data_IF_986084273577
#
_entry.id   IF_986084273577
#
_cell.length_a   1.000
_cell.length_b   1.000
_cell.length_c   1.000
_cell.angle_alpha   90.00
_cell.angle_beta   90.00
_cell.angle_gamma   90.00
#
_symmetry.space_group_name_H-M   'P 1'
#
loop_
_entity.id
_entity.type
_entity.pdbx_description
1 polymer ?
#
# COMPACT_ATOMS: atom_id res chain seq x y z
N UNK A 1 -13.56 -22.01 13.72
CA UNK A 1 -13.82 -20.63 13.01
C UNK A 1 -14.55 -20.14 14.90
N UNK A 2 -14.29 -19.15 15.11
CA UNK A 2 -15.27 -18.40 15.88
C UNK A 2 -15.90 -17.21 15.34
N UNK A 3 -15.94 -16.81 14.64
CA UNK A 3 -16.52 -15.39 14.44
C UNK A 3 -17.92 -15.68 13.64
N UNK A 4 -18.40 -16.75 13.01
CA UNK A 4 -19.55 -16.98 13.24
C UNK A 4 -20.97 -17.13 14.41
N UNK A 5 -19.97 -18.10 15.33
CA UNK A 5 -20.37 -18.30 16.89
C UNK A 5 -20.51 -17.10 17.43
N UNK A 6 -19.69 -16.39 17.28
CA UNK A 6 -19.35 -14.96 17.77
C UNK A 6 -20.66 -13.78 17.56
N UNK A 7 -20.65 -13.73 16.37
CA UNK A 7 -21.83 -13.06 15.49
C UNK A 7 -23.15 -13.57 16.14
N UNK A 8 -23.55 -14.99 15.75
CA UNK A 8 -24.48 -15.39 16.54
C UNK A 8 -25.18 -15.14 17.96
N UNK A 9 -23.72 -15.49 18.76
CA UNK A 9 -24.53 -14.81 20.01
C UNK A 9 -24.52 -13.37 20.22
N UNK A 10 -23.86 -12.17 19.46
CA UNK A 10 -23.95 -10.92 19.30
C UNK A 10 -25.50 -10.76 18.89
N UNK A 11 -25.91 -11.63 17.93
CA UNK A 11 -27.57 -11.37 17.24
C UNK A 11 -28.35 -11.82 18.45
N UNK A 12 -28.01 -12.81 19.03
CA UNK A 12 -28.90 -13.48 20.19
C UNK A 12 -29.31 -12.13 21.41
N UNK A 13 -27.82 -11.54 21.03
CA UNK A 13 -28.36 -10.62 22.59
C UNK A 13 -28.66 -9.28 22.16
N UNK A 14 -28.73 -9.06 21.10
CA UNK A 14 -29.18 -8.13 19.96
C UNK A 14 -28.09 -7.10 19.85
N UNK A 15 -26.93 -6.89 20.46
CA UNK A 15 -25.25 -6.41 20.43
C UNK A 15 -24.84 -6.01 19.43
N UNK A 16 -25.71 -5.30 18.47
CA UNK A 16 -24.85 -4.35 17.10
C UNK A 16 -23.73 -3.91 17.22
N UNK A 17 -22.95 -3.43 18.01
CA UNK A 17 -21.52 -3.67 18.59
C UNK A 17 -20.65 -4.54 18.48
N UNK A 18 -21.03 -5.73 19.68
CA UNK A 18 -20.46 -7.06 19.29
C UNK A 18 -20.36 -7.51 17.99
N UNK A 19 -21.41 -7.09 16.82
CA UNK A 19 -22.07 -8.36 15.88
C UNK A 19 -20.92 -7.77 14.97
N UNK A 20 -21.02 -5.86 15.10
CA UNK A 20 -20.31 -5.67 13.82
C UNK A 20 -18.34 -6.17 14.04
N UNK A 21 -18.28 -5.71 15.52
CA UNK A 21 -16.73 -6.63 15.67
C UNK A 21 -16.56 -7.91 15.70
N UNK A 22 -17.30 -8.69 15.59
CA UNK A 22 -17.27 -10.10 15.37
C UNK A 22 -17.01 -10.18 13.86
N UNK A 23 -17.99 -9.55 12.65
CA UNK A 23 -17.55 -9.35 11.64
C UNK A 23 -16.26 -8.84 11.01
N UNK A 24 -15.56 -7.80 12.17
CA UNK A 24 -14.43 -7.24 11.65
C UNK A 24 -13.38 -7.57 11.63
N UNK A 25 -13.59 -8.83 13.00
CA UNK A 25 -12.16 -10.05 13.36
C UNK A 25 -12.43 -10.72 12.10
N UNK A 26 -13.59 -11.20 11.52
CA UNK A 26 -13.47 -12.48 10.59
C UNK A 26 -12.92 -11.51 8.88
N UNK A 27 -13.01 -10.48 8.72
CA UNK A 27 -12.68 -9.64 7.66
C UNK A 27 -10.71 -9.83 7.87
N UNK A 28 -10.31 -9.31 9.41
CA UNK A 28 -9.12 -9.23 9.43
C UNK A 28 -8.43 -10.80 9.96
N UNK A 29 -8.93 -11.80 9.99
CA UNK A 29 -8.80 -12.43 9.79
C UNK A 29 -8.05 -13.45 8.00
N UNK A 30 -9.46 -12.89 7.45
CA UNK A 30 -9.47 -13.38 6.01
C UNK A 30 -7.89 -12.55 5.39
N UNK A 31 -7.92 -11.48 5.84
CA UNK A 31 -6.89 -10.47 5.32
C UNK A 31 -5.17 -11.00 5.37
N UNK A 32 -5.45 -11.40 6.61
CA UNK A 32 -4.03 -11.79 7.81
C UNK A 32 -3.52 -13.15 6.93
N UNK A 33 -4.63 -14.15 6.86
CA UNK A 33 -4.14 -15.73 6.47
C UNK A 33 -4.14 -15.70 5.04
N UNK A 34 -5.02 -14.86 3.80
CA UNK A 34 -4.96 -14.94 2.94
C UNK A 34 -4.88 -14.35 1.65
N UNK A 35 -3.77 -12.96 2.73
CA UNK A 35 -2.83 -12.23 2.27
C UNK A 35 -4.04 -11.16 0.90
N UNK A 36 -3.25 -10.13 0.59
CA UNK A 36 -4.74 -8.88 -0.63
C UNK A 36 -5.92 -10.01 -1.65
N UNK A 37 -5.23 -10.93 -1.78
CA UNK A 37 -6.22 -11.38 -2.73
C UNK A 37 -7.48 -12.12 -1.98
N UNK A 38 -6.96 -12.27 -0.61
CA UNK A 38 -8.68 -12.30 -0.21
C UNK A 38 -9.58 -11.62 -0.29
N UNK A 39 -9.17 -10.47 -0.27
CA UNK A 39 -9.94 -9.37 0.01
C UNK A 39 -10.86 -9.11 -1.42
N UNK A 40 -10.36 -10.36 -2.63
CA UNK A 40 -11.20 -10.31 -4.09
C UNK A 40 -12.05 -11.37 -3.64
N UNK A 41 -12.59 -11.99 -2.94
CA UNK A 41 -12.96 -12.82 -2.56
C UNK A 41 -14.71 -12.96 -1.88
N UNK A 42 -16.04 -13.63 -2.31
CA UNK A 42 -16.87 -13.00 -1.88
C UNK A 42 -17.37 -13.64 -0.24
N UNK A 43 -16.60 -14.15 -0.03
CA UNK A 43 -16.40 -14.12 1.36
C UNK A 43 -16.20 -13.17 2.33
N UNK A 44 -14.98 -12.15 1.80
CA UNK A 44 -14.46 -10.88 2.37
C UNK A 44 -15.76 -9.93 2.12
N UNK A 45 -16.15 -10.08 1.01
CA UNK A 45 -17.39 -9.15 0.85
C UNK A 45 -18.61 -9.24 1.71
N UNK A 46 -18.69 -10.41 1.75
CA UNK A 46 -19.91 -10.87 2.95
C UNK A 46 -19.71 -10.62 4.43
N UNK A 47 -18.57 -10.61 4.94
CA UNK A 47 -18.49 -10.08 5.87
C UNK A 47 -17.90 -8.68 6.13
N UNK A 48 -17.47 -7.90 5.41
CA UNK A 48 -17.69 -6.45 5.54
C UNK A 48 -18.97 -5.71 5.72
N UNK A 49 -19.73 -5.88 4.51
CA UNK A 49 -21.05 -5.87 4.52
C UNK A 49 -21.85 -6.40 5.58
N UNK A 50 -21.70 -7.36 6.07
CA UNK A 50 -22.30 -7.71 7.39
C UNK A 50 -21.83 -6.69 8.34
N UNK A 51 -20.52 -6.66 8.64
CA UNK A 51 -19.96 -5.78 9.88
C UNK A 51 -20.67 -3.80 9.31
N UNK A 52 -20.57 -3.36 8.45
CA UNK A 52 -20.93 -2.42 7.98
C UNK A 52 -22.77 -2.24 8.26
N UNK A 53 -23.53 -3.18 8.05
CA UNK A 53 -24.91 -3.61 8.64
C UNK A 53 -25.09 -3.03 9.69
N UNK A 54 -24.24 -3.74 10.59
CA UNK A 54 -24.24 -3.22 12.48
C UNK A 54 -24.10 -2.20 12.91
N UNK A 55 -22.98 -1.43 12.26
CA UNK A 55 -22.95 -0.06 12.49
C UNK A 55 -23.58 1.03 12.88
N UNK A 56 -23.39 2.17 13.65
CA UNK A 56 -24.09 3.28 13.89
C UNK A 56 -22.95 4.24 13.77
N UNK A 57 -23.79 5.94 13.20
CA UNK A 57 -23.44 6.80 12.93
C UNK A 57 -22.45 6.94 14.60
N UNK A 58 -20.99 7.87 14.03
CA UNK A 58 -20.23 8.59 14.94
C UNK A 58 -19.84 7.29 16.62
N UNK A 59 -19.10 6.33 15.63
CA UNK A 59 -18.96 4.88 16.10
C UNK A 59 -17.44 4.57 16.24
N UNK A 60 -16.76 3.69 16.74
CA UNK A 60 -15.79 2.98 16.68
C UNK A 60 -16.03 1.90 15.21
N UNK A 61 -16.96 1.23 15.33
CA UNK A 61 -17.53 0.37 14.87
C UNK A 61 -17.89 0.62 13.07
N UNK A 62 -18.13 2.15 13.02
CA UNK A 62 -18.30 2.46 11.62
C UNK A 62 -16.90 3.07 11.24
N UNK A 63 -16.06 3.60 12.23
CA UNK A 63 -14.41 3.89 11.28
C UNK A 63 -13.89 2.14 10.62
N UNK A 64 -14.08 1.68 11.47
CA UNK A 64 -13.68 0.00 11.22
C UNK A 64 -13.72 -0.30 9.70
N UNK A 65 -15.70 0.15 9.84
CA UNK A 65 -16.64 -0.63 8.73
C UNK A 65 -15.88 0.10 7.50
N UNK A 66 -15.91 1.79 7.43
CA UNK A 66 -15.23 2.31 6.41
C UNK A 66 -13.93 2.47 5.86
N UNK A 67 -12.79 1.59 6.78
CA UNK A 67 -11.62 1.48 6.41
C UNK A 67 -11.50 0.01 5.68
N UNK A 68 -12.63 -0.73 6.32
CA UNK A 68 -12.80 -2.17 5.09
C UNK A 68 -13.59 -2.35 4.08
N UNK A 69 -14.20 -1.37 3.76
CA UNK A 69 -14.87 -0.68 2.68
C UNK A 69 -14.07 -0.46 1.66
N UNK A 70 -12.95 0.25 2.28
CA UNK A 70 -11.81 1.29 1.52
C UNK A 70 -10.76 0.36 0.97
N UNK A 71 -10.48 -0.61 1.71
CA UNK A 71 -9.72 -1.86 1.05
C UNK A 71 -10.35 -2.92 -0.03
N UNK A 72 -12.15 -2.77 0.15
CA UNK A 72 -12.53 -4.00 -0.58
C UNK A 72 -12.96 -3.35 -1.94
N UNK A 73 -13.19 -2.13 -1.95
CA UNK A 73 -13.49 -1.29 -3.34
C UNK A 73 -12.41 -1.25 -4.44
N UNK A 74 -10.79 -1.00 -3.08
CA UNK A 74 -9.88 -0.83 -4.14
C UNK A 74 -9.39 -2.38 -4.80
N UNK A 75 -9.55 -3.13 -4.06
CA UNK A 75 -8.74 -4.64 -4.96
C UNK A 75 -10.23 -5.23 -5.12
N UNK A 76 -11.25 -4.48 -5.58
CA UNK A 76 -12.28 -4.76 -7.16
C UNK A 76 -12.15 -3.67 -7.73
N UNK A 77 -11.13 -2.88 -7.77
CA UNK A 77 -10.94 -1.91 -9.40
C UNK A 77 -11.40 -0.84 -9.01
N UNK A 78 -12.72 -0.38 -8.08
CA UNK A 78 -13.03 1.06 -7.57
C UNK A 78 -12.24 1.65 -6.38
N UNK A 79 -11.18 2.24 -7.50
CA UNK A 79 -10.32 3.06 -6.41
C UNK A 79 -10.76 4.31 -5.67
N UNK A 80 -11.13 5.11 -6.30
CA UNK A 80 -12.37 6.21 -5.78
C UNK A 80 -13.44 5.90 -4.68
N UNK A 81 -13.99 4.68 -5.01
CA UNK A 81 -14.73 5.08 -3.80
C UNK A 81 -13.82 4.60 -2.43
N UNK A 82 -12.84 3.67 -2.75
CA UNK A 82 -11.60 3.20 -2.27
C UNK A 82 -11.46 4.19 -0.66
N UNK A 83 -10.72 5.36 -2.04
CA UNK A 83 -10.24 6.52 -1.17
C UNK A 83 -11.23 7.14 -0.81
N UNK A 84 -12.52 7.36 -0.95
CA UNK A 84 -13.56 8.09 -0.63
C UNK A 84 -14.11 7.50 0.82
N UNK A 85 -14.15 6.02 0.87
CA UNK A 85 -14.88 5.48 2.07
C UNK A 85 -12.68 5.76 2.85
N UNK A 86 -11.84 6.13 2.85
CA UNK A 86 -11.03 5.86 3.80
C UNK A 86 -11.16 7.59 4.40
N UNK A 87 -11.43 8.38 3.04
CA UNK A 87 -11.17 9.87 3.65
C UNK A 87 -12.04 10.00 4.97
N UNK A 88 -13.82 9.15 4.99
CA UNK A 88 -14.80 9.10 5.72
C UNK A 88 -14.26 8.50 7.44
N UNK A 89 -13.57 7.48 6.86
CA UNK A 89 -13.07 6.25 7.98
C UNK A 89 -12.30 7.34 8.85
N UNK A 90 -11.25 8.37 7.94
CA UNK A 90 -10.55 9.19 8.64
C UNK A 90 -10.70 10.61 9.09
N UNK A 91 -11.88 11.22 8.88
CA UNK A 91 -12.28 12.26 9.58
C UNK A 91 -13.30 12.03 10.75
N UNK A 92 -13.90 10.37 10.42
CA UNK A 92 -14.41 10.32 11.58
C UNK A 92 -13.96 9.80 12.53
N UNK A 93 -12.14 8.92 12.02
CA UNK A 93 -11.10 8.69 13.28
C UNK A 93 -10.97 10.22 14.06
N UNK A 94 -10.33 10.79 13.46
CA UNK A 94 -9.72 12.54 14.35
C UNK A 94 -10.96 12.99 15.22
N UNK A 95 -12.31 12.92 15.14
CA UNK A 95 -13.44 13.09 16.13
C UNK A 95 -13.38 12.08 17.40
N UNK A 96 -13.00 10.51 17.37
CA UNK A 96 -13.26 9.94 18.03
C UNK A 96 -11.89 9.69 18.89
N UNK A 97 -11.97 9.72 20.30
CA UNK A 97 -10.34 9.48 21.23
C UNK A 97 -9.81 8.59 21.33
N UNK A 98 -9.79 7.67 20.11
CA UNK A 98 -9.79 5.94 20.09
C UNK A 98 -8.65 5.65 19.33
N UNK A 99 -7.44 5.71 20.11
CA UNK A 99 -6.32 5.31 18.95
C UNK A 99 -6.30 3.93 18.27
N UNK A 100 -6.94 2.91 18.83
CA UNK A 100 -6.46 2.09 17.12
C UNK A 100 -7.38 1.98 16.29
N UNK A 101 -8.47 2.61 16.19
CA UNK A 101 -9.39 3.33 15.32
C UNK A 101 -8.74 4.30 14.33
N UNK A 102 -8.21 4.98 15.15
CA UNK A 102 -7.30 5.91 14.49
C UNK A 102 -6.12 5.88 13.32
N UNK A 103 -5.68 4.88 14.36
CA UNK A 103 -4.05 4.13 13.52
C UNK A 103 -4.82 3.61 12.47
N UNK A 104 -5.54 2.72 12.17
CA UNK A 104 -6.62 2.02 11.75
C UNK A 104 -7.02 2.63 9.75
N UNK A 105 -8.05 3.82 10.17
CA UNK A 105 -8.25 4.52 9.27
C UNK A 105 -7.08 5.32 8.58
N UNK A 106 -6.07 6.02 9.47
CA UNK A 106 -4.74 6.50 8.82
C UNK A 106 -4.32 5.59 8.25
N UNK A 107 -3.60 4.60 8.41
CA UNK A 107 -3.62 3.15 7.39
C UNK A 107 -4.25 3.32 6.17
N UNK A 108 -5.48 2.99 6.10
CA UNK A 108 -6.38 2.97 4.88
C UNK A 108 -6.17 4.17 3.85
N UNK A 109 -6.01 5.28 4.80
CA UNK A 109 -5.73 7.04 4.08
C UNK A 109 -4.59 6.45 3.06
N UNK A 110 -3.36 6.65 4.26
CA UNK A 110 -2.01 6.62 3.62
C UNK A 110 -1.93 5.48 2.89
N UNK A 111 -2.24 4.32 2.84
CA UNK A 111 -2.13 3.32 1.63
C UNK A 111 -2.95 3.42 -0.12
N UNK A 112 -4.22 4.49 0.92
CA UNK A 112 -4.97 4.31 -1.05
C UNK A 112 -5.11 5.69 -1.41
N UNK A 113 -4.72 7.28 -0.74
CA UNK A 113 -4.58 7.78 -1.37
C UNK A 113 -3.26 8.46 -1.84
N UNK A 114 -2.60 7.83 -2.82
CA UNK A 114 -2.13 7.79 -3.67
C UNK A 114 -1.84 8.58 -5.09
N UNK A 115 -3.10 9.02 -5.22
CA UNK A 115 -3.07 9.89 -6.37
C UNK A 115 -2.24 11.32 -6.02
N UNK A 116 -1.24 11.97 -6.79
CA UNK A 116 -1.04 13.31 -6.96
C UNK A 116 -1.41 14.31 -5.67
N UNK A 117 -2.80 14.54 -6.23
CA UNK A 117 -4.00 15.30 -5.61
C UNK A 117 -3.62 15.22 -4.26
N UNK A 118 -3.78 13.69 -3.33
CA UNK A 118 -3.73 13.91 -2.23
C UNK A 118 -1.92 13.56 -1.58
N UNK A 119 -1.06 14.31 -1.55
CA UNK A 119 0.11 14.17 -1.92
C UNK A 119 0.40 15.01 -0.16
N UNK A 120 0.38 16.12 -0.01
CA UNK A 120 0.22 17.23 0.98
C UNK A 120 -0.24 16.80 2.37
N UNK A 121 -1.74 16.07 1.98
CA UNK A 121 -2.75 15.27 2.86
C UNK A 121 -2.48 14.21 3.58
N UNK A 122 -1.27 13.67 3.01
CA UNK A 122 -0.58 12.63 2.65
C UNK A 122 0.68 12.52 3.97
N UNK A 123 1.59 13.44 3.13
CA UNK A 123 2.98 14.19 4.11
C UNK A 123 2.07 14.30 5.59
N UNK A 124 1.22 15.46 5.51
CA UNK A 124 0.76 16.09 6.91
C UNK A 124 0.28 14.55 7.86
N UNK A 125 -0.39 13.49 7.23
CA UNK A 125 -0.82 12.47 8.08
C UNK A 125 0.11 11.99 8.43
N UNK A 126 1.06 11.86 8.00
CA UNK A 126 2.50 10.94 8.14
C UNK A 126 3.62 11.77 9.25
N UNK A 127 3.47 13.02 9.28
CA UNK A 127 3.78 14.44 10.34
C UNK A 127 3.04 13.95 11.90
N UNK A 128 1.54 13.87 11.58
CA UNK A 128 1.13 13.81 12.83
C UNK A 128 1.43 11.99 13.47
N UNK A 129 1.05 10.97 12.71
CA UNK A 129 1.73 9.96 13.00
C UNK A 129 2.40 9.55 13.44
N UNK A 130 3.48 10.58 13.05
CA UNK A 130 5.16 10.09 13.56
C UNK A 130 5.37 10.58 14.93
N UNK A 131 4.96 11.86 15.48
CA UNK A 131 5.07 12.34 16.87
C UNK A 131 3.73 11.16 18.08
N UNK A 132 2.83 10.82 17.45
CA UNK A 132 1.67 10.19 18.15
C UNK A 132 2.20 9.26 19.44
N UNK A 133 1.56 9.21 20.19
CA UNK A 133 1.80 8.30 21.16
C UNK A 133 1.60 6.84 20.39
N UNK A 134 2.04 5.46 20.54
CA UNK A 134 2.04 3.96 20.26
C UNK A 134 1.32 3.70 20.79
N UNK A 135 0.43 3.73 22.23
CA UNK A 135 -0.08 3.36 23.61
C UNK A 135 -1.61 3.37 22.96
N UNK A 136 -1.98 1.82 22.62
CA UNK A 136 -2.82 1.16 22.83
C UNK A 136 -3.10 0.77 21.39
N UNK A 137 -2.18 0.55 20.58
CA UNK A 137 -2.28 0.18 18.75
C UNK A 137 -1.78 -0.89 18.84
N UNK A 138 -2.07 -1.88 17.93
CA UNK A 138 -2.01 -2.99 17.89
C UNK A 138 -0.34 -3.55 16.86
N UNK A 139 0.66 -4.39 17.80
CA UNK A 139 2.10 -4.78 16.93
C UNK A 139 1.57 -4.84 15.28
N UNK A 140 0.69 -5.26 14.72
CA UNK A 140 0.70 -5.38 13.46
C UNK A 140 0.41 -4.37 12.43
N UNK A 141 -0.47 -3.42 13.48
CA UNK A 141 -1.07 -2.26 12.79
C UNK A 141 0.13 -1.17 12.82
N UNK A 142 0.57 -1.22 13.98
CA UNK A 142 1.47 0.04 13.77
C UNK A 142 3.17 -0.45 12.70
N UNK A 143 3.20 -1.41 12.86
CA UNK A 143 4.37 -1.90 11.97
C UNK A 143 3.84 -1.35 10.14
N UNK A 144 2.93 -2.14 9.48
CA UNK A 144 2.10 -1.81 8.48
C UNK A 144 2.03 -0.24 8.53
N UNK A 145 1.35 0.38 9.62
CA UNK A 145 1.27 2.03 9.03
C UNK A 145 2.33 2.54 9.33
N UNK A 146 3.59 2.17 10.13
CA UNK A 146 4.92 2.61 9.80
C UNK A 146 5.96 2.74 8.39
N UNK A 147 5.62 1.70 8.10
CA UNK A 147 5.72 0.94 6.76
C UNK A 147 5.52 2.56 5.07
N UNK A 148 3.79 2.45 5.80
CA UNK A 148 3.56 3.57 5.02
C UNK A 148 4.05 5.30 5.24
N UNK A 149 4.19 5.34 6.50
CA UNK A 149 5.06 6.90 6.90
C UNK A 149 6.11 7.07 6.35
N UNK A 150 7.31 5.75 6.47
CA UNK A 150 8.48 5.98 6.11
C UNK A 150 8.58 6.37 4.35
N UNK A 151 7.52 5.58 3.82
CA UNK A 151 7.58 5.63 2.16
C UNK A 151 7.25 6.58 1.65
N UNK A 152 5.76 7.34 2.50
CA UNK A 152 5.75 8.92 2.36
C UNK A 152 6.55 9.99 2.72
N UNK A 153 7.35 9.55 3.58
CA UNK A 153 8.48 10.65 4.01
C UNK A 153 9.89 10.33 3.04
N UNK A 154 10.61 9.36 2.59
CA UNK A 154 11.38 8.99 1.05
C UNK A 154 10.21 9.65 -0.34
N UNK A 155 9.50 9.59 -0.66
CA UNK A 155 8.39 9.85 -1.90
C UNK A 155 8.50 11.79 -1.25
N UNK A 156 8.97 12.34 -0.17
CA UNK A 156 8.79 13.37 -0.22
C UNK A 156 10.25 14.41 0.13
N UNK A 157 11.36 13.16 -0.36
CA UNK A 157 12.73 13.41 -0.29
C UNK A 157 13.20 13.11 1.29
N UNK A 158 12.39 13.18 2.07
CA UNK A 158 12.73 13.01 3.94
C UNK A 158 13.76 11.72 4.11
N UNK A 159 14.34 11.41 3.56
CA UNK A 159 15.41 10.14 3.72
C UNK A 159 15.88 9.84 4.95
N UNK A 160 16.56 11.00 5.98
CA UNK A 160 16.41 10.86 7.46
C UNK A 160 14.97 10.53 8.34
N UNK A 161 14.28 11.30 7.90
CA UNK A 161 12.98 10.93 8.73
C UNK A 161 12.90 9.22 8.23
N UNK A 162 12.84 8.65 6.95
CA UNK A 162 12.25 7.53 6.70
C UNK A 162 13.02 6.73 7.63
N UNK A 163 14.34 7.05 7.34
CA UNK A 163 15.81 6.05 8.00
C UNK A 163 15.00 5.70 9.41
N UNK A 164 14.28 6.90 10.23
CA UNK A 164 14.06 6.75 11.54
C UNK A 164 13.03 6.31 11.84
N UNK A 165 11.87 6.25 11.48
CA UNK A 165 10.73 5.53 11.20
C UNK A 165 11.07 3.70 10.74
N UNK A 166 11.70 3.72 9.83
CA UNK A 166 12.04 2.55 9.35
C UNK A 166 13.06 1.95 10.70
N UNK A 167 13.85 2.31 11.17
CA UNK A 167 14.76 1.96 12.54
C UNK A 167 13.98 1.19 13.44
N UNK A 168 13.18 2.06 13.91
CA UNK A 168 11.73 2.24 14.73
C UNK A 168 11.07 1.24 14.70
N UNK A 169 10.74 0.75 13.36
CA UNK A 169 9.71 -0.69 12.81
C UNK A 169 10.63 -1.51 13.06
N UNK A 170 12.01 -2.02 12.62
CA UNK A 170 12.91 -2.93 12.99
C UNK A 170 12.89 -3.26 14.54
N UNK A 171 13.02 -2.10 15.30
CA UNK A 171 12.88 -2.61 16.84
C UNK A 171 11.91 -3.23 17.18
N UNK A 172 10.55 -2.61 16.39
CA UNK A 172 9.16 -3.52 16.94
C UNK A 172 9.26 -4.77 16.47
N UNK A 173 9.70 -5.02 15.41
CA UNK A 173 10.25 -6.52 14.45
C UNK A 173 10.71 -7.08 15.62
N UNK A 174 12.15 -6.85 15.59
CA UNK A 174 13.02 -7.79 16.27
C UNK A 174 12.18 -8.29 17.50
N UNK A 175 11.72 -7.17 18.24
CA UNK A 175 10.87 -7.57 19.89
C UNK A 175 10.02 -8.47 19.85
N UNK A 176 9.10 -8.25 18.55
CA UNK A 176 7.78 -9.42 18.40
C UNK A 176 7.83 -10.37 17.69
N UNK A 177 8.94 -10.57 17.41
CA UNK A 177 9.09 -11.65 15.90
C UNK A 177 7.75 -11.75 15.21
N UNK A 178 7.35 -10.44 14.55
CA UNK A 178 6.37 -10.53 14.07
C UNK A 178 6.66 -10.46 12.60
N UNK A 179 5.87 -11.51 11.58
CA UNK A 179 6.32 -12.07 10.65
C UNK A 179 6.16 -10.79 9.57
N UNK A 180 5.24 -10.56 9.70
CA UNK A 180 4.84 -9.32 8.59
C UNK A 180 5.61 -8.05 8.75
N UNK A 181 6.17 -7.78 9.87
CA UNK A 181 6.86 -6.86 10.49
C UNK A 181 7.95 -7.18 10.18
N UNK A 182 9.02 -8.21 9.98
CA UNK A 182 9.96 -8.69 9.92
C UNK A 182 10.12 -8.64 8.03
N UNK A 183 9.09 -9.27 7.72
CA UNK A 183 9.35 -8.32 6.14
C UNK A 183 9.66 -7.34 6.03
N UNK A 184 8.44 -6.29 6.07
CA UNK A 184 8.80 -4.75 6.00
C UNK A 184 10.53 -4.32 6.72
N UNK A 185 10.82 -4.90 7.68
CA UNK A 185 12.26 -4.07 7.73
C UNK A 185 13.34 -4.86 7.05
N UNK A 186 12.88 -6.38 6.12
CA UNK A 186 13.65 -6.33 5.28
C UNK A 186 13.35 -5.10 3.72
N UNK A 187 12.34 -5.23 3.78
CA UNK A 187 11.55 -4.53 2.34
C UNK A 187 12.69 -2.84 2.49
N UNK A 188 12.73 -2.02 4.02
CA UNK A 188 12.97 -1.08 4.11
C UNK A 188 14.57 -0.98 3.85
N UNK A 189 15.36 -1.99 4.45
CA UNK A 189 17.01 -2.10 3.95
C UNK A 189 17.18 -2.35 2.60
N UNK A 190 16.88 -3.42 2.33
CA UNK A 190 16.75 -3.53 0.32
C UNK A 190 16.24 -1.85 -0.45
N UNK A 191 15.67 -0.83 0.15
CA UNK A 191 15.52 -0.18 -0.75
C UNK A 191 16.86 1.06 -0.12
N UNK A 192 16.91 0.99 1.42
CA UNK A 192 18.02 1.72 1.67
C UNK A 192 19.53 1.47 0.69
N UNK A 193 19.85 -0.35 1.01
CA UNK A 193 21.01 -0.41 0.14
C UNK A 193 20.98 0.00 -1.48
N UNK A 194 19.07 -0.08 -2.14
CA UNK A 194 19.40 0.36 -3.32
C UNK A 194 19.82 1.85 -3.77
N UNK A 195 19.49 2.05 -2.73
CA UNK A 195 19.63 4.16 -2.53
C UNK A 195 20.83 4.38 -2.73
N UNK A 196 21.72 3.49 -1.60
CA UNK A 196 23.46 3.73 -1.09
C UNK A 196 24.00 2.88 -2.63
N UNK A 197 23.59 2.57 -3.83
CA UNK A 197 23.94 2.16 -4.96
C UNK A 197 24.73 0.80 -4.53
N UNK A 198 24.02 -0.34 -3.94
CA UNK A 198 24.59 -1.60 -3.21
C UNK A 198 23.08 -2.10 -3.94
N UNK A 199 23.39 -2.46 -5.15
CA UNK A 199 22.48 -3.09 -5.91
C UNK A 199 22.71 -4.43 -5.69
N UNK A 200 23.36 -5.12 -5.35
CA UNK A 200 23.62 -6.53 -5.87
C UNK A 200 22.86 -7.08 -3.94
N UNK A 201 23.47 -6.43 -2.68
CA UNK A 201 22.65 -6.53 -1.44
C UNK A 201 21.49 -6.55 -1.79
N UNK A 202 20.63 -5.30 -2.32
CA UNK A 202 19.12 -4.96 -2.77
C UNK A 202 18.36 -6.17 -3.07
N UNK A 203 19.26 -6.81 -4.35
CA UNK A 203 18.71 -8.38 -4.83
C UNK A 203 18.55 -9.56 -4.06
N UNK A 204 19.73 -9.81 -3.52
CA UNK A 204 19.76 -10.54 -2.32
C UNK A 204 18.72 -10.64 -1.59
N UNK A 205 18.90 -9.40 -0.75
CA UNK A 205 17.40 -9.33 0.46
C UNK A 205 16.06 -9.61 -0.26
N UNK A 206 16.05 -9.48 -1.39
CA UNK A 206 14.46 -9.29 -2.53
C UNK A 206 14.59 -11.14 -2.39
N UNK A 207 15.65 -12.01 -2.89
CA UNK A 207 15.88 -13.36 -2.44
C UNK A 207 15.55 -14.20 -1.03
N UNK A 208 15.90 -13.31 0.02
CA UNK A 208 15.63 -13.84 1.44
C UNK A 208 14.20 -13.18 1.87
N UNK A 209 13.45 -12.38 1.31
CA UNK A 209 12.55 -12.40 1.47
C UNK A 209 11.14 -13.53 1.20
N UNK A 210 11.75 -13.81 -0.33
CA UNK A 210 10.78 -14.94 -0.55
C UNK A 210 11.06 -16.07 0.47
N UNK A 211 12.17 -16.90 0.43
CA UNK A 211 12.51 -17.69 1.08
C UNK A 211 11.89 -17.62 2.51
N UNK A 212 12.16 -16.86 2.94
CA UNK A 212 11.30 -16.36 4.66
C UNK A 212 10.09 -16.56 4.58
N UNK A 213 9.61 -15.59 3.43
CA UNK A 213 7.86 -15.59 3.65
C UNK A 213 7.08 -17.36 3.26
N UNK A 214 8.38 -18.09 2.56
CA UNK A 214 7.93 -19.77 2.79
C UNK A 214 8.29 -20.41 3.63
N UNK A 215 8.92 -20.17 4.65
CA UNK A 215 9.15 -20.36 5.93
C UNK A 215 8.23 -19.96 6.86
N UNK A 216 7.90 -19.42 6.77
CA UNK A 216 6.51 -18.54 7.36
C UNK A 216 4.88 -18.69 7.14
N UNK A 217 4.81 -19.42 5.97
CA UNK A 217 3.73 -19.76 5.71
C UNK A 217 2.95 -18.52 4.59
N UNK A 218 3.66 -17.35 4.41
CA UNK A 218 3.35 -16.24 4.31
C UNK A 218 3.80 -15.63 2.39
N UNK A 219 3.82 -16.99 1.73
CA UNK A 219 4.76 -16.90 0.44
C UNK A 219 3.97 -15.70 -0.57
N UNK A 220 2.45 -15.48 -0.70
CA UNK A 220 2.22 -14.82 -1.27
C UNK A 220 2.33 -12.93 -1.02
N UNK A 221 1.95 -13.17 -0.38
CA UNK A 221 2.97 -10.82 0.63
C UNK A 221 4.28 -11.47 0.21
N UNK A 222 5.11 -12.05 0.63
CA UNK A 222 6.60 -11.92 0.80
C UNK A 222 7.06 -11.89 -0.94
N UNK A 223 6.49 -12.72 -1.69
CA UNK A 223 6.64 -12.46 -3.40
C UNK A 223 6.42 -11.05 -3.45
N UNK A 224 5.75 -10.57 -3.36
CA UNK A 224 5.15 -8.88 -4.07
C UNK A 224 6.24 -8.20 -3.04
N UNK A 225 6.23 -8.44 -2.44
CA UNK A 225 7.49 -7.12 -1.25
C UNK A 225 8.77 -7.79 -2.08
N UNK A 226 9.18 -9.07 -1.83
CA UNK A 226 10.61 -9.28 -3.27
C UNK A 226 10.56 -9.04 -4.16
N UNK A 227 9.74 -8.80 -5.24
CA UNK A 227 9.27 -7.39 -6.07
C UNK A 227 9.64 -6.33 -6.06
N UNK A 228 9.13 -5.80 -4.99
CA UNK A 228 9.46 -4.08 -4.54
C UNK A 228 11.33 -4.19 -4.27
N UNK A 229 11.52 -5.17 -3.69
CA UNK A 229 13.32 -4.87 -3.59
C UNK A 229 13.99 -4.67 -4.44
N UNK A 230 13.62 -5.58 -5.48
CA UNK A 230 14.86 -6.15 -6.62
C UNK A 230 14.41 -5.75 -7.53
N UNK A 231 12.91 -5.04 -8.65
CA UNK A 231 12.94 -4.76 -9.38
C UNK A 231 13.90 -3.59 -10.34
N UNK A 232 13.64 -3.05 -9.17
CA UNK A 232 15.00 -1.70 -9.42
C UNK A 232 16.00 -1.98 -10.09
N UNK A 233 16.87 -2.53 -8.83
CA UNK A 233 18.16 -2.90 -8.43
C UNK A 233 18.23 -3.79 -9.77
N UNK A 234 17.78 -4.60 -10.39
CA UNK A 234 17.61 -5.72 -11.45
C UNK A 234 17.79 -4.91 -13.10
N UNK A 235 16.84 -3.72 -12.62
CA UNK A 235 17.00 -2.77 -14.12
C UNK A 235 18.44 -1.92 -14.29
N UNK A 236 18.98 -1.39 -13.01
CA UNK A 236 19.88 -0.93 -12.59
C UNK A 236 21.09 -1.53 -12.69
N UNK A 237 21.15 -2.79 -12.51
CA UNK A 237 22.24 -4.20 -13.10
C UNK A 237 22.24 -4.37 -14.57
N UNK A 238 21.30 -3.84 -15.02
CA UNK A 238 21.24 -4.65 -16.67
C UNK A 238 20.55 -5.68 -16.87
N UNK A 239 19.92 -6.08 -15.92
CA UNK A 239 18.94 -7.61 -15.78
C UNK A 239 17.81 -7.17 -15.53
N UNK A 240 17.67 -6.88 -17.04
CA UNK A 240 16.34 -6.79 -17.66
C UNK A 240 15.11 -7.61 -17.54
N UNK A 241 15.26 -8.67 -17.88
CA UNK A 241 15.11 -10.11 -17.63
C UNK A 241 14.84 -10.55 -17.21
N UNK A 242 15.71 -10.51 -15.96
CA UNK A 242 15.05 -11.32 -14.34
C UNK A 242 13.80 -10.43 -13.93
N UNK A 243 13.89 -8.76 -14.07
CA UNK A 243 12.81 -8.05 -13.84
C UNK A 243 11.91 -8.02 -14.27
N UNK A 244 11.87 -8.58 -15.30
CA UNK A 244 10.31 -8.76 -15.95
C UNK A 244 9.40 -9.91 -15.54
N UNK A 245 10.37 -10.89 -15.58
CA UNK A 245 9.64 -12.22 -14.50
C UNK A 245 8.90 -11.95 -13.45
N UNK A 246 9.54 -10.81 -12.84
CA UNK A 246 8.73 -10.40 -11.62
C UNK A 246 8.11 -8.97 -11.36
N UNK A 247 7.37 -8.56 -12.62
CA UNK A 247 6.55 -7.68 -12.58
C UNK A 247 5.64 -7.61 -13.14
N UNK A 248 4.26 -6.94 -12.63
CA UNK A 248 2.89 -7.04 -13.31
C UNK A 248 2.61 -6.22 -14.56
N UNK A 249 1.93 -6.43 -14.66
CA UNK A 249 1.69 -5.57 -16.42
C UNK A 249 1.90 -4.32 -16.20
N UNK A 250 1.76 -3.25 -15.19
CA UNK A 250 1.87 -2.41 -15.24
C UNK A 250 3.49 -1.25 -14.66
N UNK A 251 3.99 -2.70 -14.09
CA UNK A 251 5.89 -2.17 -14.63
C UNK A 251 6.57 -3.02 -15.54
N UNK A 252 5.53 -3.55 -16.22
CA UNK A 252 5.75 -4.37 -18.03
C UNK A 252 6.74 -3.36 -18.60
N UNK A 253 6.10 -2.17 -18.93
CA UNK A 253 6.46 -0.86 -19.72
C UNK A 253 8.16 -0.39 -19.25
N UNK A 254 7.79 -0.06 -17.94
CA UNK A 254 9.78 0.39 -17.12
C UNK A 254 10.28 -0.81 -17.73
N UNK A 255 10.23 -2.27 -17.57
CA UNK A 255 11.22 -3.10 -17.71
C UNK A 255 11.85 -3.32 -19.80
N UNK A 256 10.65 -3.52 -20.35
CA UNK A 256 10.27 -3.34 -21.50
C UNK A 256 11.58 -2.02 -21.99
N UNK A 257 11.59 -1.10 -21.59
CA UNK A 257 12.27 0.13 -21.96
C UNK A 257 13.95 0.33 -21.54
N UNK A 258 13.89 -0.72 -20.59
CA UNK A 258 15.01 -0.58 -19.88
C UNK A 258 15.69 -1.62 -20.67
N UNK A 259 15.13 -2.46 -21.43
CA UNK A 259 15.44 -3.87 -22.48
C UNK A 259 15.78 -3.28 -24.10
N UNK A 260 15.27 -1.40 -24.02
CA UNK A 260 15.31 -1.08 -25.65
C UNK A 260 14.25 -1.43 -26.34
N UNK A 261 13.20 -2.60 -25.97
CA UNK A 261 11.97 -3.18 -26.61
C UNK A 261 11.17 -1.74 -26.77
N UNK A 262 11.49 -1.32 -27.76
CA UNK A 262 10.83 0.17 -28.04
C UNK A 262 9.40 -0.02 -28.85
N UNK A 263 9.15 -1.16 -29.59
CA UNK A 263 8.29 -1.20 -30.05
C UNK A 263 7.32 -1.98 -29.62
N UNK A 264 7.51 -2.55 -27.81
CA UNK A 264 6.23 -3.03 -27.33
C UNK A 264 6.27 -2.13 -26.37
N UNK A 265 6.37 -1.21 -25.94
CA UNK A 265 6.38 0.35 -24.99
C UNK A 265 5.37 0.76 -25.56
N UNK A 266 5.91 1.48 -26.63
CA UNK A 266 4.96 2.20 -27.34
C UNK A 266 3.69 2.45 -27.27
N UNK A 267 2.87 1.35 -27.95
CA UNK A 267 1.70 0.62 -27.92
C UNK A 267 1.45 0.19 -26.55
N UNK A 268 1.74 0.26 -25.76
CA UNK A 268 1.46 0.38 -23.65
C UNK A 268 1.41 1.43 -23.33
N UNK A 269 1.91 2.47 -23.66
CA UNK A 269 2.01 3.86 -22.93
C UNK A 269 0.98 4.41 -23.51
N UNK A 270 0.20 4.33 -24.76
CA UNK A 270 -0.60 4.90 -25.32
C UNK A 270 -2.09 4.27 -25.19
N UNK A 271 -2.22 2.59 -25.28
CA UNK A 271 -3.10 2.16 -24.08
C UNK A 271 -3.22 2.59 -22.32
N UNK A 272 -1.92 2.13 -21.90
CA UNK A 272 -2.46 2.85 -20.11
C UNK A 272 -2.70 4.19 -20.17
N UNK A 273 -1.88 5.30 -20.48
CA UNK A 273 -1.91 6.62 -20.39
C UNK A 273 -2.86 7.34 -22.09
N UNK A 274 -2.99 7.30 -23.21
CA UNK A 274 -3.52 8.29 -23.88
C UNK A 274 -4.90 7.89 -24.17
N UNK A 275 -5.31 6.29 -23.82
CA UNK A 275 -7.00 5.83 -23.62
C UNK A 275 -7.38 6.07 -22.03
N UNK A 276 -6.57 6.63 -21.59
CA UNK A 276 -7.22 6.70 -20.14
C UNK A 276 -8.08 8.13 -19.94
N UNK A 277 -9.03 7.96 -19.60
CA UNK A 277 -10.13 9.07 -19.65
C UNK A 277 -9.47 10.04 -18.21
N UNK A 278 -10.17 11.42 -18.25
CA UNK A 278 -9.75 12.30 -16.87
C UNK A 278 -8.43 12.08 -16.62
N UNK A 279 -7.44 11.53 -16.74
CA UNK A 279 -5.92 11.91 -16.58
C UNK A 279 -5.48 13.43 -16.20
N UNK A 280 -4.69 13.70 -14.98
CA UNK A 280 -5.06 14.53 -14.13
C UNK A 280 -5.57 15.39 -13.83
N UNK A 281 -7.26 14.98 -13.88
CA UNK A 281 -7.97 15.49 -12.89
C UNK A 281 -8.27 15.37 -11.54
N UNK A 282 -8.94 15.96 -10.58
CA UNK A 282 -8.97 15.41 -9.35
C UNK A 282 -9.98 14.39 -9.20
N UNK A 283 -10.36 13.64 -10.06
CA UNK A 283 -11.20 12.14 -10.04
C UNK A 283 -10.39 11.57 -10.34
N UNK A 284 -9.29 11.60 -10.68
CA UNK A 284 -8.00 10.81 -11.43
C UNK A 284 -7.30 9.96 -10.22
N UNK A 285 -7.85 8.93 -9.20
CA UNK A 285 -7.10 8.07 -8.24
C UNK A 285 -5.72 7.38 -8.74
N UNK A 286 -5.31 7.16 -9.98
CA UNK A 286 -4.16 6.53 -10.14
C UNK A 286 -3.09 6.90 -9.63
N UNK A 287 -2.50 6.11 -8.94
CA UNK A 287 -1.36 6.19 -8.12
C UNK A 287 -0.10 7.07 -8.86
N UNK A 288 0.80 7.38 -7.54
CA UNK A 288 1.67 8.43 -8.54
C UNK A 288 2.95 7.38 -9.04
N UNK A 289 3.05 5.62 -8.37
CA UNK A 289 3.93 5.07 -8.81
C UNK A 289 3.96 4.33 -9.81
N UNK A 290 3.00 4.27 -10.12
CA UNK A 290 2.49 3.80 -11.71
C UNK A 290 2.45 4.73 -12.83
N UNK A 291 2.24 5.89 -12.14
CA UNK A 291 2.79 7.29 -13.52
C UNK A 291 4.09 7.52 -13.23
N UNK A 292 5.22 7.26 -11.95
CA UNK A 292 6.52 8.17 -12.11
C UNK A 292 7.08 6.70 -13.31
N UNK A 293 6.47 5.40 -13.03
CA UNK A 293 7.85 4.27 -13.64
C UNK A 293 6.88 4.32 -15.14
N UNK A 294 5.46 4.81 -15.58
CA UNK A 294 5.35 5.06 -16.85
C UNK A 294 5.89 6.34 -17.30
N UNK A 295 6.80 7.49 -16.70
CA UNK A 295 7.03 8.32 -17.27
C UNK A 295 8.66 8.34 -17.06
N UNK A 296 9.26 7.46 -16.64
CA UNK A 296 10.66 7.07 -16.72
C UNK A 296 10.75 6.28 -17.76
N UNK A 297 9.70 4.72 -18.45
CA UNK A 297 9.28 4.41 -19.11
C UNK A 297 9.17 4.90 -20.45
N UNK A 298 8.66 6.24 -20.44
CA UNK A 298 8.18 7.62 -21.41
C UNK A 298 9.83 7.82 -22.37
N UNK A 299 10.32 8.42 -21.37
CA UNK A 299 11.53 9.23 -21.57
C UNK A 299 12.72 8.26 -21.78
N UNK A 300 12.94 7.10 -21.36
CA UNK A 300 13.64 6.03 -22.04
C UNK A 300 13.60 5.72 -23.55
N UNK A 301 12.11 5.56 -24.19
CA UNK A 301 12.36 5.45 -25.53
C UNK A 301 11.43 6.46 -26.09
N UNK A 302 11.88 7.52 -25.14
CA UNK A 302 11.58 8.76 -26.42
C UNK A 302 10.36 9.70 -26.77
N UNK A 303 9.08 8.58 -26.11
CA UNK A 303 7.66 8.89 -26.21
C UNK A 303 7.29 10.53 -25.29
N UNK A 304 7.22 11.57 -25.97
CA UNK A 304 7.65 12.89 -25.47
C UNK A 304 5.87 13.36 -25.33
N UNK A 305 4.88 12.98 -26.17
CA UNK A 305 3.79 13.10 -25.13
C UNK A 305 3.12 12.16 -24.51
N UNK A 306 3.50 10.93 -23.95
CA UNK A 306 3.24 10.77 -22.94
C UNK A 306 3.98 10.99 -21.52
N UNK A 307 5.44 11.37 -21.79
CA UNK A 307 6.25 12.04 -20.98
C UNK A 307 5.55 13.26 -20.62
N UNK A 308 5.40 14.56 -21.90
CA UNK A 308 4.85 15.53 -21.38
C UNK A 308 3.20 15.75 -21.09
N UNK A 309 2.50 14.38 -20.69
CA UNK A 309 1.31 14.35 -20.28
C UNK A 309 1.50 14.16 -18.79
N UNK A 310 2.72 13.27 -18.46
CA UNK A 310 2.75 13.12 -16.38
C UNK A 310 3.37 14.01 -16.53
N UNK A 311 4.47 14.60 -16.84
CA UNK A 311 5.61 15.60 -16.31
C UNK A 311 4.32 16.74 -15.99
N UNK A 312 3.05 17.10 -16.52
CA UNK A 312 2.08 18.07 -16.13
C UNK A 312 0.68 17.27 -15.27
N UNK A 313 0.72 16.51 -15.18
CA UNK A 313 0.41 15.94 -14.08
C UNK A 313 0.46 15.51 -12.73
N UNK A 314 2.38 15.60 -12.69
CA UNK A 314 3.05 16.19 -11.34
C UNK A 314 3.62 17.18 -11.44
N UNK A 315 3.25 18.41 -11.72
CA UNK A 315 3.54 19.75 -11.51
C UNK A 315 2.96 19.96 -10.57
N UNK A 316 3.78 20.63 -9.71
CA UNK A 316 3.24 21.59 -8.05
C UNK A 316 2.67 20.55 -6.76
N UNK A 317 3.24 19.11 -7.20
CA UNK A 317 2.88 18.36 -6.34
C UNK A 317 3.56 18.49 -4.96
N UNK A 318 4.90 19.15 -5.37
CA UNK A 318 5.81 18.92 -4.16
C UNK A 318 6.55 17.36 -4.27
N UNK A 319 6.10 16.49 -4.34
CA UNK A 319 6.51 15.67 -4.59
C UNK A 319 8.29 14.83 -5.25
N UNK A 320 9.10 13.99 -4.38
CA UNK A 320 10.38 14.47 -4.71
C UNK A 320 11.01 13.00 -5.10
N UNK A 321 10.63 11.90 -6.37
CA UNK A 321 10.00 10.85 -5.97
C UNK A 321 10.90 9.80 -6.37
N UNK A 322 11.44 9.09 -5.20
CA UNK A 322 12.40 7.60 -5.77
C UNK A 322 11.42 6.34 -6.48
N UNK A 323 10.65 6.36 -7.19
CA UNK A 323 9.47 4.73 -7.63
C UNK A 323 10.27 3.83 -6.72
N UNK A 324 10.53 3.70 -5.46
CA UNK A 324 11.19 2.23 -5.20
C UNK A 324 10.31 1.81 -4.25
N UNK A 325 8.95 2.17 -3.50
CA UNK A 325 7.56 2.31 -2.56
C UNK A 325 6.50 2.69 -3.01
N UNK A 326 5.59 2.42 -3.79
CA UNK A 326 4.69 2.42 -3.26
C UNK A 326 3.92 1.29 -3.71
N UNK A 327 3.14 0.42 -2.47
CA UNK A 327 2.90 -1.05 -2.57
C UNK A 327 1.57 -0.77 -3.60
N UNK A 328 1.64 -1.98 -4.25
CA UNK A 328 0.28 -2.57 -5.02
C UNK A 328 -0.83 -3.25 -3.78
#
# INVERSE_FOLDING_TARGET
>A
MVAPEALSLAEDLGDSTRASRACGLAVTLIYRTGGTEALRTSEAAQWVERADRYTKPGTVERVVADAFLALLRFYNDRSEEGVAHAGKALELARRLDDPEAFWQAAHAWLFLAKAPQHGEEVLRLADELAIRPRTGVSAPRLTSTMCEIGSTFLAWGQRGRAEEVWREMDEVAQRTGNPTALLFSMLANAIFASLDGRLEDAVAMGQSMSNRGGELGISGSAERFSSFASVRPLLYLGKGDDALLQVSVFHRALCLAHLGRQEEVMPLLEELLLARPDIGSDEDETRTERDISMLEAAVLVGHREVAGLLLRRFADTGLRLTGYIHNT
#
